data_IF_763448184375
#
_entry.id   IF_763448184375
#
_cell.length_a   1.000
_cell.length_b   1.000
_cell.length_c   1.000
_cell.angle_alpha   90.00
_cell.angle_beta   90.00
_cell.angle_gamma   90.00
#
_symmetry.space_group_name_H-M   'P 1'
#
loop_
_entity.id
_entity.type
_entity.pdbx_description
1 polymer ?
#
# COMPACT_ATOMS: atom_id res chain seq x y z
N UNK A 1 -9.84 10.07 -21.61
CA UNK A 1 -9.73 8.55 -22.15
C UNK A 1 -9.55 8.72 -23.84
N UNK A 2 -10.77 9.30 -24.64
CA UNK A 2 -10.71 9.37 -26.34
C UNK A 2 -9.43 9.69 -26.94
N UNK A 3 -8.99 10.99 -26.30
CA UNK A 3 -7.83 11.10 -26.48
C UNK A 3 -6.48 10.23 -26.62
N UNK A 4 -6.69 9.39 -25.79
CA UNK A 4 -5.42 8.60 -25.67
C UNK A 4 -5.71 7.51 -26.31
N UNK A 5 -6.76 6.93 -26.58
CA UNK A 5 -6.92 5.58 -27.71
C UNK A 5 -7.20 6.11 -28.61
N UNK A 6 -7.02 7.20 -29.10
CA UNK A 6 -6.53 8.00 -31.18
C UNK A 6 -5.65 8.24 -30.94
N UNK A 7 -4.74 8.42 -30.20
CA UNK A 7 -2.86 8.76 -30.42
C UNK A 7 -2.85 10.28 -30.40
N UNK A 8 -3.90 10.93 -29.68
CA UNK A 8 -3.66 12.25 -29.78
C UNK A 8 -3.29 12.79 -28.61
N UNK A 9 -3.03 12.09 -27.27
CA UNK A 9 -2.42 12.34 -26.29
C UNK A 9 -1.83 10.52 -25.72
N UNK A 10 -0.12 10.72 -25.76
CA UNK A 10 0.29 9.79 -25.75
C UNK A 10 0.56 9.87 -23.97
N UNK A 11 -0.21 8.83 -23.12
CA UNK A 11 0.09 8.48 -21.87
C UNK A 11 1.22 8.08 -20.85
N UNK A 12 1.17 8.60 -19.85
CA UNK A 12 2.34 8.69 -19.18
C UNK A 12 1.87 8.91 -17.50
N UNK A 13 0.79 8.22 -17.43
CA UNK A 13 0.74 7.67 -16.15
C UNK A 13 0.79 6.70 -15.23
N UNK A 14 1.81 6.62 -14.18
CA UNK A 14 1.85 4.95 -13.39
C UNK A 14 1.16 5.24 -12.51
N UNK A 15 1.17 3.75 -12.49
CA UNK A 15 0.52 3.09 -11.41
C UNK A 15 0.73 3.11 -10.13
N UNK A 16 0.12 3.66 -8.55
CA UNK A 16 0.62 3.92 -7.51
C UNK A 16 0.65 2.89 -6.22
N UNK A 17 0.40 1.56 -7.03
CA UNK A 17 0.33 0.36 -6.33
C UNK A 17 0.29 -0.88 -7.29
N UNK A 18 0.51 -1.71 -6.72
CA UNK A 18 0.61 -3.21 -7.08
C UNK A 18 -0.74 -4.04 -7.12
N UNK A 19 -1.00 -4.39 -8.11
CA UNK A 19 -2.46 -5.06 -8.68
C UNK A 19 -1.61 -6.38 -8.24
N UNK A 20 -2.39 -7.27 -8.04
CA UNK A 20 -2.41 -8.91 -7.60
C UNK A 20 -3.08 -9.55 -8.38
N UNK A 21 -2.60 -10.62 -8.65
CA UNK A 21 -3.25 -11.36 -9.76
C UNK A 21 -4.51 -12.17 -8.87
N UNK A 22 -4.56 -12.45 -7.63
CA UNK A 22 -6.12 -12.87 -6.80
C UNK A 22 -6.00 -12.17 -5.47
N UNK A 23 -7.58 -11.88 -5.29
CA UNK A 23 -7.51 -11.14 -3.55
C UNK A 23 -6.39 -12.18 -2.31
N UNK A 24 -6.45 -13.25 -2.45
CA UNK A 24 -5.35 -14.11 -1.31
C UNK A 24 -3.99 -13.67 -1.45
N UNK A 25 -3.63 -13.10 -2.76
CA UNK A 25 -2.37 -13.03 -2.94
C UNK A 25 -2.31 -11.41 -2.39
N UNK A 26 -2.94 -10.52 -1.76
CA UNK A 26 -2.58 -9.66 -0.90
C UNK A 26 -2.42 -9.75 0.69
N UNK A 27 -0.98 -8.96 0.74
CA UNK A 27 -0.64 -9.67 2.07
C UNK A 27 -1.51 -9.17 4.07
N UNK A 28 -2.68 -8.63 3.32
CA UNK A 28 -3.58 -8.40 4.35
C UNK A 28 -4.47 -9.37 4.18
N UNK A 29 -4.92 -10.44 3.22
CA UNK A 29 -6.10 -10.85 2.90
C UNK A 29 -6.17 -11.78 4.00
N UNK A 30 -5.77 -12.62 4.94
CA UNK A 30 -5.79 -13.42 6.11
C UNK A 30 -6.57 -12.33 7.11
N UNK A 31 -6.19 -11.22 7.35
CA UNK A 31 -6.74 -10.95 8.92
C UNK A 31 -7.97 -10.00 8.67
N UNK A 32 -7.71 -9.06 7.22
CA UNK A 32 -9.01 -8.57 6.54
C UNK A 32 -10.16 -8.58 7.09
N UNK A 33 -11.16 -7.97 7.32
CA UNK A 33 -12.48 -8.55 7.99
C UNK A 33 -12.22 -9.95 9.07
N UNK A 34 -11.52 -9.96 9.45
CA UNK A 34 -11.62 -11.68 10.70
C UNK A 34 -12.11 -10.72 11.82
N UNK A 35 -11.89 -9.76 12.81
CA UNK A 35 -12.37 -8.90 13.49
C UNK A 35 -13.51 -7.75 13.65
N UNK A 36 -14.14 -8.15 15.00
CA UNK A 36 -15.73 -6.89 14.30
C UNK A 36 -14.84 -5.48 15.13
N UNK A 37 -14.34 -5.85 16.16
CA UNK A 37 -13.45 -4.26 16.95
C UNK A 37 -12.03 -3.99 16.59
N UNK A 38 -11.09 -5.00 16.11
CA UNK A 38 -10.11 -4.27 15.47
C UNK A 38 -9.70 -4.54 13.81
N UNK A 39 -9.03 -3.88 13.55
CA UNK A 39 -7.74 -4.39 12.13
C UNK A 39 -6.58 -4.82 12.62
N UNK A 40 -6.28 -5.76 12.12
CA UNK A 40 -4.59 -6.47 12.54
C UNK A 40 -4.06 -5.87 11.42
N UNK A 41 -2.73 -5.45 11.14
CA UNK A 41 -2.06 -5.05 10.26
C UNK A 41 -0.82 -5.77 10.17
N UNK A 42 -0.81 -7.41 10.38
CA UNK A 42 0.21 -8.27 10.92
C UNK A 42 1.46 -8.17 9.55
N UNK A 43 0.97 -7.43 8.23
CA UNK A 43 1.90 -7.56 7.01
C UNK A 43 2.84 -6.45 7.47
N UNK A 44 2.83 -5.15 8.67
CA UNK A 44 4.05 -4.06 8.79
C UNK A 44 4.22 -4.06 7.46
N UNK A 45 5.45 -3.64 7.40
CA UNK A 45 6.28 -2.71 6.65
C UNK A 45 6.18 -3.47 4.96
N UNK A 46 5.54 -4.55 5.12
CA UNK A 46 5.53 -5.78 3.56
C UNK A 46 3.73 -4.80 3.27
N UNK A 47 3.99 -4.18 2.30
CA UNK A 47 2.16 -3.23 2.57
C UNK A 47 3.34 -2.97 0.26
N UNK A 48 2.11 -3.41 -0.47
CA UNK A 48 2.64 -3.20 -2.21
C UNK A 48 3.30 -4.13 -2.43
N UNK A 49 4.18 -3.38 -3.09
CA UNK A 49 5.25 -4.03 -4.35
C UNK A 49 6.58 -4.75 -3.23
N UNK A 50 6.80 -3.90 -1.93
CA UNK A 50 7.42 -4.11 -0.35
C UNK A 50 7.19 -5.92 -0.60
N UNK A 51 5.62 -6.28 -0.15
CA UNK A 51 5.71 -7.54 -0.08
C UNK A 51 5.94 -8.25 -1.28
N UNK A 52 5.12 -8.11 -2.44
CA UNK A 52 5.57 -8.96 -3.12
C UNK A 52 6.73 -9.43 -3.81
N UNK A 53 7.58 -8.24 -3.98
CA UNK A 53 9.12 -8.62 -4.21
C UNK A 53 9.07 -9.16 -2.99
N UNK A 54 9.53 -8.60 -1.80
CA UNK A 54 10.52 -9.62 -0.83
C UNK A 54 9.73 -11.47 -0.80
N UNK A 55 8.30 -11.76 -0.77
CA UNK A 55 7.78 -12.97 -0.55
C UNK A 55 7.69 -13.66 -2.20
N UNK A 56 8.08 -12.73 -3.03
CA UNK A 56 8.23 -13.61 -4.60
C UNK A 56 6.93 -13.78 -5.19
N UNK A 57 5.76 -12.84 -4.85
CA UNK A 57 4.76 -13.54 -5.13
C UNK A 57 4.65 -12.56 -6.48
N UNK A 58 3.73 -13.08 -7.81
CA UNK A 58 3.58 -12.68 -9.15
C UNK A 58 2.65 -12.06 -9.19
N UNK A 59 2.54 -10.58 -9.92
CA UNK A 59 1.67 -9.56 -10.15
C UNK A 59 1.08 -9.11 -11.02
N UNK A 60 -0.06 -8.69 -11.04
CA UNK A 60 -1.07 -8.62 -12.65
C UNK A 60 -0.20 -7.58 -12.82
N UNK A 61 0.12 -5.93 -12.39
CA UNK A 61 0.93 -4.96 -12.62
C UNK A 61 1.74 -4.41 -11.45
N UNK A 62 2.87 -4.72 -11.86
CA UNK A 62 3.73 -3.91 -10.52
C UNK A 62 3.37 -2.29 -10.09
N UNK A 63 4.23 -1.98 -8.99
CA UNK A 63 4.21 -0.52 -8.63
C UNK A 63 5.21 -0.06 -9.57
N UNK A 64 4.51 1.35 -10.22
CA UNK A 64 5.50 2.11 -11.37
C UNK A 64 5.02 1.88 -12.68
N UNK A 65 4.25 0.79 -12.84
CA UNK A 65 3.85 0.31 -14.08
C UNK A 65 3.09 1.21 -15.06
N UNK A 66 3.07 1.68 -16.26
CA UNK A 66 2.50 2.23 -17.00
C UNK A 66 3.04 2.39 -18.59
N UNK A 67 1.76 2.52 -19.27
CA UNK A 67 1.96 2.16 -20.77
C UNK A 67 2.30 3.37 -21.53
N UNK A 68 3.36 3.67 -22.42
CA UNK A 68 3.45 4.84 -23.75
C UNK A 68 3.23 3.85 -25.26
N UNK A 69 3.19 5.06 -26.04
CA UNK A 69 3.13 5.03 -27.34
C UNK A 69 4.54 4.98 -27.96
N UNK A 70 5.73 5.68 -26.91
CA UNK A 70 6.91 5.69 -27.19
C UNK A 70 7.65 5.16 -26.66
N UNK A 71 9.10 5.04 -27.02
CA UNK A 71 10.20 4.09 -25.72
C UNK A 71 11.10 4.97 -25.37
N UNK A 72 11.97 4.99 -24.60
CA UNK A 72 12.77 5.37 -23.80
C UNK A 72 14.24 4.42 -23.10
N UNK A 73 14.99 5.19 -23.80
CA UNK A 73 16.47 4.40 -22.91
C UNK A 73 16.91 5.11 -21.97
N UNK A 74 17.89 4.30 -21.12
CA UNK A 74 18.37 5.35 -19.89
C UNK A 74 19.91 4.96 -19.82
N UNK A 75 20.67 5.85 -19.67
CA UNK A 75 21.84 5.90 -19.73
C UNK A 75 22.90 6.78 -18.58
N UNK A 76 24.24 6.58 -18.44
CA UNK A 76 25.35 7.31 -17.39
C UNK A 76 24.57 7.62 -16.51
N UNK A 77 24.08 6.55 -15.77
CA UNK A 77 24.01 6.35 -13.94
C UNK A 77 25.22 6.84 -13.52
N UNK A 78 24.89 7.87 -12.66
CA UNK A 78 26.00 8.26 -11.54
C UNK A 78 25.13 8.40 -9.92
N UNK A 79 25.92 7.77 -9.00
CA UNK A 79 25.11 7.75 -8.25
C UNK A 79 25.99 8.65 -6.62
N UNK A 80 24.96 9.43 -5.89
CA UNK A 80 25.92 9.86 -5.05
C UNK A 80 25.03 9.61 -3.68
N UNK A 81 25.30 10.05 -2.30
CA UNK A 81 24.38 9.59 -0.71
C UNK A 81 23.27 10.75 -1.09
N UNK A 82 23.01 11.37 -2.08
CA UNK A 82 21.64 12.66 -1.84
C UNK A 82 21.03 12.21 -2.92
N UNK A 83 21.77 11.64 -4.34
CA UNK A 83 20.91 12.02 -5.70
C UNK A 83 21.93 10.89 -6.37
N UNK A 84 20.41 10.56 -7.55
CA UNK A 84 20.90 9.58 -8.85
C UNK A 84 20.71 10.42 -9.88
N UNK A 85 21.95 10.49 -10.96
CA UNK A 85 21.90 11.69 -12.63
C UNK A 85 21.95 10.28 -13.12
N UNK A 86 21.13 10.55 -14.35
CA UNK A 86 21.10 9.75 -15.64
C UNK A 86 20.37 10.73 -16.68
N UNK A 87 20.76 9.93 -17.87
CA UNK A 87 20.38 10.38 -19.12
C UNK A 87 19.28 10.09 -19.71
N UNK A 88 17.66 10.35 -20.33
CA UNK A 88 16.74 9.73 -20.32
C UNK A 88 16.50 10.08 -21.68
N UNK A 89 16.82 9.06 -23.09
CA UNK A 89 16.37 9.51 -24.02
C UNK A 89 14.85 8.87 -24.77
N UNK A 90 14.73 9.66 -25.58
CA UNK A 90 13.02 8.87 -26.31
C UNK A 90 13.96 8.52 -27.43
N UNK A 91 13.93 7.32 -27.51
CA UNK A 91 14.35 6.18 -28.75
C UNK A 91 13.59 5.77 -29.75
N UNK A 92 11.68 6.50 -29.68
CA UNK A 92 10.53 6.39 -30.00
C UNK A 92 10.36 7.01 -31.39
N UNK A 93 9.64 7.47 -31.86
CA UNK A 93 8.79 7.86 -32.72
C UNK A 93 7.93 9.30 -32.47
N UNK A 94 6.84 9.11 -31.64
CA UNK A 94 6.28 9.82 -31.04
C UNK A 94 6.93 10.32 -29.56
N UNK A 95 6.19 12.20 -29.53
CA UNK A 95 6.54 12.58 -28.22
C UNK A 95 6.16 11.85 -27.57
N UNK A 96 6.69 12.00 -25.54
CA UNK A 96 6.26 11.49 -24.50
C UNK A 96 7.07 11.80 -23.70
N UNK A 97 6.06 11.30 -22.30
CA UNK A 97 6.92 11.72 -21.05
C UNK A 97 6.83 10.24 -20.47
N UNK A 98 8.55 10.38 -19.88
CA UNK A 98 8.69 8.98 -18.94
C UNK A 98 8.54 9.57 -17.24
N UNK A 99 8.45 8.72 -16.55
CA UNK A 99 8.54 8.71 -14.94
C UNK A 99 9.78 8.09 -15.09
N UNK A 100 11.15 8.86 -14.41
CA UNK A 100 12.04 7.56 -14.00
C UNK A 100 11.74 7.32 -12.38
N UNK A 101 12.09 6.05 -11.99
CA UNK A 101 11.81 5.93 -10.40
C UNK A 101 13.13 5.15 -10.25
N UNK A 102 13.64 5.90 -8.94
CA UNK A 102 14.95 5.07 -8.11
C UNK A 102 14.38 4.55 -6.73
N UNK A 103 15.14 3.67 -7.10
CA UNK A 103 14.50 2.57 -5.78
C UNK A 103 16.07 2.15 -4.67
N UNK A 104 16.05 2.20 -3.82
CA UNK A 104 16.97 1.88 -2.84
C UNK A 104 16.84 0.45 -2.53
N UNK A 105 18.15 -0.74 -3.01
CA UNK A 105 17.66 -1.90 -2.37
C UNK A 105 18.83 -2.28 -2.24
N UNK A 106 19.06 -3.65 -1.38
CA UNK A 106 20.03 -4.39 -0.53
C UNK A 106 19.97 -5.71 -0.85
N UNK A 107 20.96 -6.68 -0.39
CA UNK A 107 21.08 -8.41 -0.35
C UNK A 107 20.87 -8.63 0.47
N UNK A 108 20.97 -8.31 1.51
CA UNK A 108 20.49 -8.46 3.56
C UNK A 108 19.09 -9.22 3.18
N UNK A 109 19.07 -10.70 4.15
CA UNK A 109 17.41 -11.42 4.07
C UNK A 109 17.44 -11.07 5.96
N UNK A 110 16.80 -9.51 6.06
CA UNK A 110 16.95 -9.04 6.79
C UNK A 110 15.22 -8.50 7.29
N UNK A 111 14.86 -7.69 8.37
CA UNK A 111 13.44 -7.62 8.60
C UNK A 111 13.31 -6.12 7.75
N UNK A 112 13.55 -6.05 6.15
CA UNK A 112 13.57 -5.22 5.41
C UNK A 112 13.14 -5.50 3.96
N UNK A 113 12.61 -4.00 3.01
CA UNK A 113 11.95 -3.97 1.89
C UNK A 113 13.14 -4.57 1.06
N UNK A 114 12.78 -5.71 0.11
CA UNK A 114 14.44 -6.21 -1.07
C UNK A 114 14.69 -4.69 -2.09
N UNK A 115 13.86 -3.44 -1.77
CA UNK A 115 13.99 -2.27 -2.62
C UNK A 115 12.63 -1.52 -1.73
N UNK A 116 13.35 0.04 -1.94
CA UNK A 116 12.47 0.91 -1.58
C UNK A 116 12.29 2.28 -2.75
N UNK A 117 11.59 2.77 -2.84
CA UNK A 117 10.93 3.86 -3.80
C UNK A 117 12.12 5.08 -2.98
N UNK A 118 12.79 6.04 -3.56
CA UNK A 118 13.55 7.05 -2.94
C UNK A 118 13.41 7.98 -3.66
N UNK A 119 12.91 8.36 -4.94
CA UNK A 119 12.70 9.10 -5.57
C UNK A 119 12.50 8.80 -7.07
N UNK A 120 11.68 9.88 -7.69
CA UNK A 120 11.16 9.99 -9.25
C UNK A 120 11.06 11.09 -9.76
N UNK A 121 11.01 11.41 -10.93
CA UNK A 121 11.18 12.61 -12.03
C UNK A 121 10.55 12.04 -13.23
N UNK A 122 9.62 13.12 -13.64
CA UNK A 122 8.65 13.00 -14.75
C UNK A 122 9.84 14.07 -15.97
N UNK A 123 10.30 13.72 -16.86
CA UNK A 123 10.33 14.11 -17.90
C UNK A 123 9.82 14.22 -19.60
N UNK A 124 9.27 15.11 -19.80
CA UNK A 124 8.68 14.94 -21.60
C UNK A 124 9.98 15.52 -22.57
N UNK A 125 9.83 14.24 -23.45
CA UNK A 125 10.79 14.38 -24.75
C UNK A 125 10.24 14.11 -25.89
N UNK A 126 10.98 14.95 -26.71
CA UNK A 126 10.73 15.13 -28.49
C UNK A 126 11.06 13.55 -29.31
N UNK A 127 10.73 12.87 -30.40
CA UNK A 127 11.83 11.94 -30.59
C UNK A 127 13.06 12.33 -31.09
N UNK A 128 13.50 11.31 -30.19
CA UNK A 128 15.41 11.61 -30.58
C UNK A 128 15.98 12.45 -29.76
N UNK A 129 15.04 13.37 -28.94
CA UNK A 129 15.63 14.00 -27.19
C UNK A 129 16.29 13.51 -26.35
N UNK A 130 16.75 13.83 -25.95
CA UNK A 130 17.71 13.08 -24.79
C UNK A 130 17.72 14.16 -23.72
N UNK A 131 17.56 13.73 -22.28
CA UNK A 131 17.89 15.15 -20.85
C UNK A 131 18.43 14.22 -19.85
N UNK A 132 19.11 15.24 -19.38
CA UNK A 132 20.08 14.81 -18.33
C UNK A 132 19.45 15.32 -17.07
N UNK A 133 18.85 13.97 -16.44
CA UNK A 133 18.16 14.49 -14.81
C UNK A 133 18.57 14.41 -13.65
N UNK A 134 18.65 14.30 -12.62
CA UNK A 134 18.80 14.35 -11.52
C UNK A 134 17.71 14.25 -10.17
N UNK A 135 17.83 12.94 -9.80
CA UNK A 135 16.92 12.24 -8.94
C UNK A 135 17.17 12.59 -7.25
N UNK A 136 16.81 13.62 -6.83
CA UNK A 136 17.39 13.70 -5.01
C UNK A 136 16.53 12.08 -4.21
N UNK A 137 17.39 11.86 -3.50
CA UNK A 137 16.72 10.97 -2.52
C UNK A 137 16.03 11.43 -1.35
N UNK A 138 14.70 10.65 -1.00
CA UNK A 138 14.10 10.89 0.55
C UNK A 138 15.00 11.43 1.39
N UNK A 139 14.78 12.21 2.46
CA UNK A 139 15.60 12.39 3.77
C UNK A 139 15.88 11.07 4.17
N UNK A 140 14.84 10.46 4.30
CA UNK A 140 15.31 8.55 5.33
C UNK A 140 15.51 7.70 4.23
N UNK A 141 15.95 8.00 2.84
CA UNK A 141 16.91 7.42 2.42
C UNK A 141 18.13 6.86 3.06
N UNK A 142 18.47 5.34 3.33
CA UNK A 142 19.14 4.50 4.08
C UNK A 142 18.85 4.69 5.83
N UNK A 143 17.98 5.02 5.60
CA UNK A 143 17.49 4.80 7.45
C UNK A 143 16.28 3.70 7.58
N UNK A 144 16.61 3.21 8.80
CA UNK A 144 15.23 2.29 9.68
C UNK A 144 14.47 3.10 10.73
N UNK A 145 13.68 2.67 11.01
CA UNK A 145 13.21 3.60 12.10
C UNK A 145 13.01 2.67 13.48
N UNK A 146 14.33 3.05 14.75
CA UNK A 146 14.70 1.60 15.52
C UNK A 146 12.92 2.42 16.97
N UNK A 147 12.63 1.19 16.97
CA UNK A 147 11.86 1.39 18.11
C UNK A 147 11.90 1.77 19.63
N UNK A 148 13.05 0.96 19.72
CA UNK A 148 13.90 1.03 21.33
C UNK A 148 14.04 2.72 21.33
N UNK A 149 15.40 3.53 19.94
CA UNK A 149 15.61 4.83 20.29
C UNK A 149 14.74 5.90 20.28
N UNK A 150 13.47 5.25 19.50
CA UNK A 150 12.03 6.19 19.00
C UNK A 150 12.28 7.10 17.99
N UNK A 151 13.58 6.44 16.94
CA UNK A 151 14.21 7.77 15.51
C UNK A 151 14.64 7.01 14.88
N UNK A 152 14.90 7.59 13.75
CA UNK A 152 15.47 6.88 12.36
C UNK A 152 17.29 7.15 12.50
N UNK A 153 17.28 5.54 12.32
CA UNK A 153 18.99 5.63 12.14
C UNK A 153 19.17 5.24 10.96
N UNK A 154 19.99 5.96 11.03
CA UNK A 154 21.27 5.52 9.09
C UNK A 154 21.35 4.11 9.76
N UNK A 155 21.14 3.81 8.29
CA UNK A 155 21.59 2.12 8.12
C UNK A 155 22.84 1.65 7.42
N UNK A 156 23.99 1.82 8.30
CA UNK A 156 25.66 0.94 7.46
C UNK A 156 25.32 -0.14 6.44
N UNK A 157 25.50 -0.14 5.11
CA UNK A 157 25.33 -1.44 4.47
C UNK A 157 25.95 -0.91 2.98
N UNK A 158 26.26 -2.22 2.39
CA UNK A 158 25.90 -1.44 0.67
C UNK A 158 24.41 -1.61 0.29
N UNK A 159 24.10 -0.54 -0.47
CA UNK A 159 22.82 -0.33 -1.11
C UNK A 159 23.24 -0.48 -2.80
N UNK A 160 22.39 -0.84 -3.44
CA UNK A 160 22.31 -0.98 -4.78
C UNK A 160 20.84 0.04 -5.39
N UNK A 161 21.79 0.93 -6.11
CA UNK A 161 20.67 2.04 -6.21
C UNK A 161 20.11 1.35 -7.63
N UNK A 162 18.60 1.48 -7.65
CA UNK A 162 17.97 0.65 -9.51
C UNK A 162 17.48 1.83 -9.61
N UNK A 163 17.21 2.29 -10.91
CA UNK A 163 16.76 2.99 -11.71
C UNK A 163 15.78 2.13 -12.94
N UNK A 164 14.47 2.53 -13.05
CA UNK A 164 13.23 2.05 -13.56
C UNK A 164 12.31 2.82 -13.94
N UNK A 165 11.88 1.67 -14.83
CA UNK A 165 10.08 3.15 -14.78
C UNK A 165 9.36 2.34 -14.45
N UNK A 166 9.33 1.43 -13.71
CA UNK A 166 8.84 0.61 -12.67
C UNK A 166 10.08 -0.35 -11.45
N UNK A 167 8.93 -0.78 -10.71
CA UNK A 167 9.55 -1.40 -9.25
C UNK A 167 10.10 -3.21 -10.07
N UNK A 168 9.99 -3.55 -11.44
CA UNK A 168 10.12 -4.70 -11.68
C UNK A 168 11.02 -4.24 -13.78
N UNK A 169 10.65 -3.39 -13.74
CA UNK A 169 11.22 -2.68 -15.00
C UNK A 169 12.39 -1.77 -14.84
N UNK A 170 13.48 -2.51 -13.78
CA UNK A 170 14.55 -2.04 -13.61
C UNK A 170 15.88 -1.76 -14.72
N UNK A 171 16.29 -0.85 -15.12
CA UNK A 171 17.22 -0.39 -16.60
C UNK A 171 18.90 0.00 -16.12
N UNK A 172 19.15 0.39 -14.79
CA UNK A 172 20.27 0.71 -14.12
C UNK A 172 20.49 0.42 -13.11
N UNK A 173 21.61 -0.22 -12.47
CA UNK A 173 21.75 -0.34 -11.34
C UNK A 173 23.44 -0.08 -11.26
N UNK A 174 23.88 0.62 -9.36
CA UNK A 174 25.06 0.97 -9.08
C UNK A 174 25.19 0.55 -7.60
N UNK A 175 26.37 0.35 -7.10
CA UNK A 175 26.35 0.28 -5.78
C UNK A 175 26.30 0.98 -5.04
N UNK A 176 26.23 1.51 -3.86
CA UNK A 176 26.46 2.47 -2.72
C UNK A 176 26.84 2.33 -1.75
N UNK A 177 28.62 2.12 -1.04
CA UNK A 177 28.14 2.02 0.66
C UNK A 177 27.96 2.89 1.55
N UNK A 178 27.13 2.63 2.16
CA UNK A 178 26.70 3.78 3.30
C UNK A 178 27.15 3.04 4.61
N UNK A 179 27.73 4.59 5.21
CA UNK A 179 28.52 4.42 6.42
C UNK A 179 27.28 4.44 7.56
N UNK A 180 27.09 3.75 8.53
CA UNK A 180 25.84 4.15 9.69
C UNK A 180 26.11 2.75 10.63
N UNK A 181 24.82 2.65 11.42
CA UNK A 181 24.17 1.62 12.44
C UNK A 181 23.87 0.22 12.12
N UNK A 182 23.78 -0.48 12.73
CA UNK A 182 22.65 -1.83 12.51
C UNK A 182 21.42 -1.97 13.42
N UNK A 183 20.38 -1.19 13.31
CA UNK A 183 19.66 -1.45 14.45
C UNK A 183 18.91 -2.60 14.29
N UNK A 184 18.95 -3.29 15.80
CA UNK A 184 18.57 -4.57 16.42
C UNK A 184 17.10 -5.04 15.70
N UNK A 185 16.09 -4.05 15.43
CA UNK A 185 14.91 -4.32 14.66
C UNK A 185 15.31 -5.32 13.27
N UNK A 186 16.05 -4.70 13.17
CA UNK A 186 16.50 -5.61 11.12
C UNK A 186 16.51 -7.09 11.47
N UNK A 187 17.51 -7.39 12.94
CA UNK A 187 17.09 -9.22 13.08
C UNK A 187 16.19 -10.08 13.05
N UNK A 188 14.89 -9.41 13.05
CA UNK A 188 13.73 -10.04 12.93
C UNK A 188 13.31 -11.36 12.07
N UNK A 189 13.18 -12.54 13.01
CA UNK A 189 13.71 -13.65 11.93
C UNK A 189 12.05 -14.43 11.78
N UNK A 190 11.81 -15.66 10.83
CA UNK A 190 10.82 -15.54 10.83
C UNK A 190 10.32 -15.09 9.78
N UNK A 191 8.32 -15.09 9.89
CA UNK A 191 7.88 -14.66 8.81
C UNK A 191 8.33 -13.49 8.48
N UNK A 192 8.90 -12.81 9.23
CA UNK A 192 9.56 -11.13 8.67
C UNK A 192 10.35 -10.71 8.16
N UNK A 193 11.52 -12.05 8.31
CA UNK A 193 12.66 -11.77 7.61
C UNK A 193 12.31 -12.63 6.14
N UNK A 194 11.64 -13.45 5.94
CA UNK A 194 10.97 -13.68 4.52
C UNK A 194 9.98 -13.18 3.59
N UNK A 195 9.12 -12.48 4.73
CA UNK A 195 8.31 -11.37 3.90
C UNK A 195 6.79 -12.34 3.98
N UNK A 196 6.77 -13.68 3.81
CA UNK A 196 5.63 -14.29 4.50
C UNK A 196 4.62 -13.96 5.46
N UNK A 197 4.31 -13.39 5.44
CA UNK A 197 3.23 -12.51 6.35
C UNK A 197 2.41 -13.25 6.62
N UNK A 198 1.61 -13.39 5.83
CA UNK A 198 0.31 -14.44 5.65
C UNK A 198 0.78 -15.70 6.82
N UNK A 199 1.59 -16.25 7.09
CA UNK A 199 1.44 -17.12 8.24
C UNK A 199 2.32 -16.42 9.95
N UNK A 200 1.70 -14.88 10.17
CA UNK A 200 2.60 -14.61 11.04
C UNK A 200 1.40 -14.26 12.27
N UNK A 201 1.36 -15.27 13.32
CA UNK A 201 1.03 -15.47 14.30
C UNK A 201 0.49 -14.35 15.28
N UNK A 202 -0.47 -14.53 15.96
CA UNK A 202 -0.85 -13.46 17.27
C UNK A 202 0.56 -13.25 17.56
N UNK A 203 1.19 -14.46 18.47
CA UNK A 203 2.48 -13.90 19.39
C UNK A 203 3.53 -13.02 18.55
N UNK A 204 3.89 -13.37 17.28
CA UNK A 204 4.90 -12.59 16.38
C UNK A 204 4.39 -10.96 16.11
N UNK A 205 2.91 -11.17 15.78
CA UNK A 205 2.60 -9.57 15.89
C UNK A 205 2.53 -9.20 17.23
N UNK A 206 2.45 -9.52 17.74
CA UNK A 206 2.43 -8.96 20.15
C UNK A 206 3.43 -8.63 19.95
N UNK A 207 4.69 -9.82 19.85
CA UNK A 207 6.23 -9.06 19.72
C UNK A 207 6.58 -8.14 19.25
N UNK A 208 6.24 -7.78 17.71
CA UNK A 208 6.52 -6.61 17.20
C UNK A 208 6.14 -5.13 17.55
N UNK A 209 4.77 -5.28 18.11
CA UNK A 209 3.59 -4.31 18.47
C UNK A 209 4.19 -3.85 19.82
N UNK A 210 4.98 -4.79 20.47
CA UNK A 210 5.50 -4.51 22.37
C UNK A 210 4.53 -4.79 22.97
N UNK A 211 3.26 -5.48 22.63
CA UNK A 211 1.88 -5.09 23.69
C UNK A 211 0.81 -6.24 23.13
N UNK A 212 -0.05 -6.86 24.02
CA UNK A 212 -0.95 -7.64 24.01
C UNK A 212 -2.06 -7.46 22.58
N UNK A 213 -2.29 -8.12 21.88
CA UNK A 213 -3.40 -8.23 20.79
C UNK A 213 -4.64 -7.33 21.69
N UNK A 214 -5.58 -6.29 21.57
CA UNK A 214 -6.80 -6.08 21.91
C UNK A 214 -7.69 -7.13 21.73
N UNK A 215 -8.78 -7.28 22.30
CA UNK A 215 -9.92 -8.38 22.20
C UNK A 215 -10.54 -8.25 20.55
N UNK A 216 -10.43 -8.83 19.87
CA UNK A 216 -11.48 -8.74 18.38
C UNK A 216 -12.94 -8.62 18.06
N UNK A 217 -13.27 -8.76 19.54
CA UNK A 217 -14.95 -8.14 19.93
C UNK A 217 -14.98 -7.40 20.51
N UNK A 218 -16.28 -6.54 20.10
CA UNK A 218 -16.37 -5.29 20.66
C UNK A 218 -16.62 -5.63 22.41
N UNK A 219 -16.26 -4.92 23.48
CA UNK A 219 -16.89 -5.44 24.21
C UNK A 219 -18.49 -4.87 25.05
N UNK A 220 -18.83 -6.22 25.83
CA UNK A 220 -20.42 -6.31 25.67
C UNK A 220 -21.16 -4.95 26.37
N UNK A 221 -20.33 -4.54 27.69
CA UNK A 221 -20.74 -3.24 28.37
C UNK A 221 -20.08 -2.08 28.48
N UNK A 222 -19.33 -1.42 26.45
CA UNK A 222 -18.89 -0.70 26.55
C UNK A 222 -19.96 0.58 26.32
N UNK A 223 -20.46 1.48 26.93
CA UNK A 223 -21.34 2.47 26.37
C UNK A 223 -20.95 2.85 24.73
N UNK A 224 -22.58 2.79 23.98
CA UNK A 224 -21.70 3.75 22.42
C UNK A 224 -21.55 5.05 22.41
N UNK A 225 -20.92 5.41 21.13
CA UNK A 225 -20.50 6.62 20.38
C UNK A 225 -21.20 6.82 19.55
N UNK A 226 -20.77 8.05 19.21
CA UNK A 226 -20.55 8.31 17.94
C UNK A 226 -20.19 7.67 16.39
N UNK A 227 -19.16 6.73 17.40
CA UNK A 227 -18.11 5.97 16.21
C UNK A 227 -18.77 4.00 16.35
N UNK A 228 -19.35 4.24 17.46
CA UNK A 228 -20.34 2.68 17.91
C UNK A 228 -20.96 2.14 16.43
N UNK A 229 -20.84 1.25 15.88
CA UNK A 229 -21.21 0.72 14.86
C UNK A 229 -22.79 0.26 14.88
N UNK A 230 -24.14 0.03 13.98
CA UNK A 230 -25.17 -0.17 13.84
C UNK A 230 -24.87 -2.08 14.67
N UNK A 231 -23.79 -2.63 14.19
CA UNK A 231 -23.82 -4.11 15.01
C UNK A 231 -23.53 -3.96 16.32
N UNK A 232 -23.31 -2.93 17.06
CA UNK A 232 -23.57 -2.82 18.34
C UNK A 232 -24.37 -2.45 18.97
N UNK A 233 -25.56 -1.52 18.44
CA UNK A 233 -26.81 -1.90 18.79
C UNK A 233 -27.40 -2.77 19.56
N UNK A 234 -27.54 -2.23 20.96
CA UNK A 234 -28.36 -3.24 22.38
C UNK A 234 -29.72 -2.64 21.83
N UNK A 235 -30.40 -3.76 23.36
CA UNK A 235 -31.66 -2.96 23.98
C UNK A 235 -32.85 -3.07 22.92
N UNK A 236 -33.85 -2.96 23.14
CA UNK A 236 -35.12 -2.96 22.35
C UNK A 236 -35.06 -2.43 21.37
N UNK A 237 -34.55 -1.03 21.15
CA UNK A 237 -34.37 0.14 19.78
C UNK A 237 -32.95 -0.57 18.45
N UNK A 238 -32.00 -1.13 19.34
CA UNK A 238 -31.11 -1.59 18.51
C UNK A 238 -31.45 -3.58 17.93
N UNK A 239 -32.45 -3.89 18.42
CA UNK A 239 -33.05 -5.03 17.70
C UNK A 239 -34.14 -5.11 16.81
N UNK A 240 -34.93 -3.61 17.51
CA UNK A 240 -35.75 -3.20 15.75
C UNK A 240 -35.07 -2.28 15.10
N UNK A 241 -33.84 -2.28 15.33
CA UNK A 241 -33.47 -1.31 14.26
C UNK A 241 -32.82 -2.68 12.83
N UNK A 242 -32.20 -3.46 13.54
CA UNK A 242 -31.59 -4.47 13.25
C UNK A 242 -32.73 -5.55 12.12
N UNK A 243 -33.47 -5.83 12.92
CA UNK A 243 -34.77 -6.62 12.56
C UNK A 243 -35.68 -5.45 11.23
N UNK A 244 -35.22 -4.69 11.03
CA UNK A 244 -35.39 -3.88 10.16
C UNK A 244 -34.41 -3.38 8.92
N UNK A 245 -33.45 -3.62 8.73
CA UNK A 245 -32.25 -3.59 7.88
C UNK A 245 -31.95 -5.45 7.54
N UNK A 246 -32.08 -6.42 7.98
CA UNK A 246 -32.48 -7.68 7.83
C UNK A 246 -33.84 -7.82 7.23
N UNK A 247 -34.78 -7.28 7.44
CA UNK A 247 -36.41 -7.34 6.14
C UNK A 247 -36.33 -6.51 5.10
N UNK A 248 -35.78 -4.94 5.09
CA UNK A 248 -35.04 -4.73 3.80
C UNK A 248 -34.17 -5.22 2.85
N UNK A 249 -33.52 -5.97 3.40
CA UNK A 249 -32.22 -7.22 3.03
C UNK A 249 -33.00 -8.22 2.62
N UNK A 250 -33.84 -8.37 2.92
CA UNK A 250 -34.68 -9.85 2.68
C UNK A 250 -35.37 -9.36 1.27
N UNK A 251 -36.22 -8.26 1.86
CA UNK A 251 -37.11 -8.04 0.78
C UNK A 251 -36.59 -7.74 -0.73
N UNK A 252 -35.31 -6.80 -0.61
CA UNK A 252 -34.86 -6.96 -1.87
C UNK A 252 -33.93 -8.25 -2.55
N UNK A 253 -33.93 -9.52 -1.83
CA UNK A 253 -33.47 -10.13 -2.57
C UNK A 253 -34.62 -11.24 -3.68
N UNK A 254 -35.95 -11.11 -2.22
CA UNK A 254 -37.20 -12.02 -3.33
C UNK A 254 -37.40 -11.35 -4.07
N UNK A 255 -37.27 -9.93 -4.54
CA UNK A 255 -37.42 -9.15 -5.60
C UNK A 255 -36.56 -9.10 -6.89
N UNK A 256 -35.44 -10.06 -6.60
CA UNK A 256 -34.42 -10.07 -7.63
C UNK A 256 -33.38 -8.75 -7.21
N UNK A 257 -33.78 -8.15 -6.77
CA UNK A 257 -32.45 -7.23 -6.32
C UNK A 257 -30.98 -7.17 -5.62
N UNK A 258 -30.47 -8.16 -6.31
CA UNK A 258 -29.34 -8.95 -4.99
C UNK A 258 -28.41 -7.74 -4.90
N UNK A 259 -28.04 -6.74 -5.94
CA UNK A 259 -26.58 -5.93 -5.56
C UNK A 259 -27.49 -4.84 -4.59
N UNK A 260 -28.40 -4.55 -4.78
CA UNK A 260 -29.15 -3.57 -3.42
C UNK A 260 -29.36 -3.94 -2.02
N UNK A 261 -29.64 -5.03 -2.30
CA UNK A 261 -29.22 -6.30 -0.73
C UNK A 261 -28.10 -6.03 -0.25
N UNK A 262 -26.91 -6.42 -1.20
CA UNK A 262 -25.56 -6.38 -0.74
C UNK A 262 -25.07 -5.36 -0.16
N UNK A 263 -25.58 -3.75 -0.56
CA UNK A 263 -25.21 -2.62 -0.21
C UNK A 263 -25.74 -2.73 1.59
N UNK A 264 -26.87 -2.94 1.64
CA UNK A 264 -27.36 -3.27 2.98
C UNK A 264 -26.30 -3.78 4.14
N UNK A 265 -25.46 -4.76 3.88
CA UNK A 265 -24.83 -5.46 4.71
C UNK A 265 -23.25 -4.08 4.78
N UNK A 266 -23.36 -3.25 4.29
CA UNK A 266 -22.78 -1.95 4.53
C UNK A 266 -22.80 -0.68 5.61
N UNK A 267 -24.26 -1.48 5.88
CA UNK A 267 -24.71 -0.60 7.30
C UNK A 267 -24.56 -0.91 8.51
N UNK A 268 -24.57 -2.52 8.44
CA UNK A 268 -23.74 -3.01 9.84
C UNK A 268 -22.47 -2.58 10.47
N UNK A 269 -21.34 -2.41 9.95
CA UNK A 269 -20.11 -1.92 10.12
C UNK A 269 -20.16 0.04 10.00
N UNK A 270 -21.50 0.34 9.35
CA UNK A 270 -21.12 1.66 9.75
C UNK A 270 -21.58 2.76 10.66
N UNK A 271 -20.53 3.46 11.36
CA UNK A 271 -20.60 4.56 12.92
C UNK A 271 -21.78 5.34 12.65
N UNK A 272 -22.49 5.44 13.70
CA UNK A 272 -23.78 5.85 13.74
C UNK A 272 -23.66 7.65 13.66
N UNK A 273 -22.12 8.35 13.47
CA UNK A 273 -21.83 9.26 12.63
C UNK A 273 -22.07 9.43 11.20
N UNK A 274 -22.14 8.40 10.64
CA UNK A 274 -22.21 8.17 9.01
C UNK A 274 -23.53 8.15 8.78
N UNK A 275 -24.41 7.15 9.63
CA UNK A 275 -26.25 7.08 9.69
C UNK A 275 -26.81 8.48 9.29
N UNK A 276 -25.87 9.50 10.77
CA UNK A 276 -26.61 10.90 10.74
C UNK A 276 -26.64 11.55 9.36
N UNK A 277 -25.35 11.51 8.63
CA UNK A 277 -25.25 11.97 7.77
C UNK A 277 -26.09 11.57 6.49
N UNK A 278 -25.92 9.84 6.49
CA UNK A 278 -26.56 9.37 5.16
C UNK A 278 -28.13 9.83 5.77
N UNK A 279 -28.58 9.65 6.32
CA UNK A 279 -30.65 10.42 6.98
C UNK A 279 -30.87 11.31 6.52
N UNK A 280 -29.82 12.09 6.19
CA UNK A 280 -30.02 13.84 6.54
C UNK A 280 -30.44 14.78 7.74
N UNK A 281 -30.11 13.56 8.81
CA UNK A 281 -30.16 14.25 10.47
C UNK A 281 -31.54 13.41 10.82
N UNK A 282 -32.18 12.46 10.00
CA UNK A 282 -33.61 11.81 10.28
C UNK A 282 -32.96 10.82 11.65
N UNK A 283 -32.05 10.65 11.49
CA UNK A 283 -31.34 9.72 12.97
C UNK A 283 -30.28 10.37 13.34
N UNK A 284 -30.63 11.05 14.75
CA UNK A 284 -29.68 11.88 15.79
C UNK A 284 -28.74 10.71 16.35
N UNK A 285 -27.72 11.44 17.23
CA UNK A 285 -27.35 10.74 18.15
C UNK A 285 -27.65 10.38 19.34
N UNK A 286 -28.82 11.86 19.72
CA UNK A 286 -29.34 11.17 20.96
C UNK A 286 -30.47 10.06 21.00
N UNK A 287 -30.69 9.72 19.79
CA UNK A 287 -32.00 8.55 19.12
C UNK A 287 -31.16 7.08 19.72
N UNK A 288 -29.57 7.48 19.00
CA UNK A 288 -28.99 5.93 19.38
C UNK A 288 -28.50 5.78 20.50
#
# INVERSE_FOLDING_TARGET
IARIITGAVNPSGKLAETFPIRYEDVPSAPWYTKAEATAEHRESIYVGYRYYDKAGVPVRFPFGHGLSYTTFEYSDLEVTESSARLTVTNTGSVAGAEVVQVYLGHADGDFSAPQELSGWAKVGLAPGESSRIAIPFGPRAFSAYDPEQHEWVRVGRTYTVRVGSSSRDIRLEEEIAIEGEHPAILDRQGAYQTGRVHGVTAGEFEDLIGRPLPSPDWPKDAPLDRNSVLAQARGPFGAVLKLGVGAVRNGLKLVGKHTEAQYTDYVWPMPFRALERMSAGAVTPEML
#
